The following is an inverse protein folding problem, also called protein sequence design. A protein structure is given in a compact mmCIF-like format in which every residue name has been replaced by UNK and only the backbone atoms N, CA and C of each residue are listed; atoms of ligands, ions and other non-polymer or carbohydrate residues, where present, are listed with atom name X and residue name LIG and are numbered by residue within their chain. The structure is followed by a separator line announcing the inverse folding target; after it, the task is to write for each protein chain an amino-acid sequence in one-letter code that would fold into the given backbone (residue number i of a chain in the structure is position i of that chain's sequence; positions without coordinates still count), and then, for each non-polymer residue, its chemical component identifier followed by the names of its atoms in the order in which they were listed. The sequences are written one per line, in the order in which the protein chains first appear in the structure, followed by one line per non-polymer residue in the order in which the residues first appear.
data_IF_517793370935
#
_entry.id   IF_517793370935
#
_cell.length_a   1.000
_cell.length_b   1.000
_cell.length_c   1.000
_cell.angle_alpha   90.00
_cell.angle_beta   90.00
_cell.angle_gamma   90.00
#
_symmetry.space_group_name_H-M   'P 1'
#
loop_
_entity.id
_entity.type
_entity.pdbx_description
1 polymer ?
#
# COMPACT_ATOMS: atom_id res chain seq x y z
N UNK A 1 -17.69 -48.88 33.63
CA UNK A 1 -17.20 -48.38 32.08
C UNK A 1 -16.91 -47.38 32.07
N UNK A 2 -16.46 -46.58 31.81
CA UNK A 2 -16.34 -45.10 31.75
C UNK A 2 -16.05 -44.39 30.47
N UNK A 3 -17.22 -44.21 29.56
CA UNK A 3 -16.35 -43.56 28.33
C UNK A 3 -16.61 -42.05 28.29
N UNK A 4 -16.55 -41.38 29.48
CA UNK A 4 -16.10 -40.19 29.46
C UNK A 4 -14.80 -39.50 29.34
N UNK A 5 -13.95 -39.97 28.95
CA UNK A 5 -12.48 -39.98 28.38
C UNK A 5 -12.18 -39.98 26.83
N UNK A 6 -13.01 -39.68 25.75
CA UNK A 6 -12.52 -39.39 24.92
C UNK A 6 -12.75 -38.48 24.41
N UNK A 7 -14.22 -37.51 24.83
CA UNK A 7 -14.95 -35.96 24.07
C UNK A 7 -13.79 -35.18 24.31
N UNK A 8 -12.90 -34.72 25.45
CA UNK A 8 -11.61 -34.32 26.10
C UNK A 8 -9.72 -34.23 25.32
N UNK A 9 -10.79 -34.69 24.26
CA UNK A 9 -9.13 -35.00 23.37
C UNK A 9 -9.14 -34.40 22.00
N UNK A 10 -10.43 -33.61 21.90
CA UNK A 10 -10.67 -32.93 20.39
C UNK A 10 -10.01 -31.09 19.92
N UNK A 11 -10.11 -30.66 21.68
CA UNK A 11 -10.15 -29.01 21.60
C UNK A 11 -8.94 -27.95 21.80
N UNK A 12 -7.78 -29.27 21.71
CA UNK A 12 -6.38 -28.47 21.84
C UNK A 12 -5.24 -28.80 20.97
N UNK A 13 -5.46 -28.82 19.61
CA UNK A 13 -4.69 -28.79 18.84
C UNK A 13 -3.55 -27.57 18.45
N UNK A 14 -2.46 -27.44 19.65
CA UNK A 14 -1.58 -26.29 19.64
C UNK A 14 -1.95 -25.23 18.52
N UNK A 15 -2.41 -23.90 18.19
CA UNK A 15 -2.17 -23.78 16.78
C UNK A 15 -0.33 -23.09 16.57
N UNK A 16 0.14 -23.31 15.55
CA UNK A 16 1.20 -22.58 15.52
C UNK A 16 1.14 -20.99 15.97
N UNK A 17 2.09 -20.41 16.84
CA UNK A 17 2.08 -19.05 17.42
C UNK A 17 1.56 -18.04 16.05
N UNK A 18 0.40 -17.86 16.23
CA UNK A 18 -0.93 -16.54 15.72
C UNK A 18 -0.35 -15.48 15.21
N UNK A 19 0.91 -15.18 15.42
CA UNK A 19 1.64 -14.16 14.65
C UNK A 19 0.94 -13.45 13.43
N UNK A 20 0.47 -14.55 12.92
CA UNK A 20 0.15 -14.54 10.96
C UNK A 20 -1.46 -14.31 10.82
N UNK A 21 -2.25 -14.47 11.82
CA UNK A 21 -3.77 -14.16 11.98
C UNK A 21 -4.15 -12.71 12.26
N UNK A 22 -3.16 -11.91 12.93
CA UNK A 22 -3.52 -10.84 13.58
C UNK A 22 -3.90 -9.76 12.26
N UNK A 23 -3.19 -10.16 11.45
CA UNK A 23 -2.82 -8.38 10.25
C UNK A 23 -4.08 -9.80 8.90
N UNK A 24 -4.65 -10.41 9.06
CA UNK A 24 -5.79 -11.37 8.56
C UNK A 24 -7.40 -10.91 8.44
N UNK A 25 -7.84 -10.24 9.93
CA UNK A 25 -8.90 -10.03 10.36
C UNK A 25 -9.58 -9.04 9.88
N UNK A 26 -8.65 -8.15 9.46
CA UNK A 26 -9.69 -6.91 8.42
C UNK A 26 -9.85 -7.34 7.25
N UNK A 27 -9.35 -7.90 6.29
CA UNK A 27 -9.70 -8.85 4.95
C UNK A 27 -10.58 -9.36 4.75
N UNK A 28 -10.53 -10.77 5.91
CA UNK A 28 -11.68 -11.64 6.24
C UNK A 28 -13.10 -11.05 7.02
N UNK A 29 -13.11 -10.43 7.71
CA UNK A 29 -14.18 -9.69 8.13
C UNK A 29 -15.04 -8.90 7.00
N UNK A 30 -14.14 -8.23 6.49
CA UNK A 30 -14.78 -7.65 4.85
C UNK A 30 -15.37 -8.61 3.90
N UNK A 31 -14.24 -9.53 3.76
CA UNK A 31 -14.79 -10.85 2.94
C UNK A 31 -16.11 -11.24 3.72
N UNK A 32 -16.69 -11.86 4.69
CA UNK A 32 -17.70 -12.15 5.29
C UNK A 32 -19.06 -10.91 5.09
N UNK A 33 -18.57 -10.06 4.90
CA UNK A 33 -19.70 -8.89 4.74
C UNK A 33 -20.43 -9.01 3.05
N UNK A 34 -19.31 -9.32 2.15
CA UNK A 34 -19.19 -9.45 0.40
C UNK A 34 -20.10 -10.47 0.38
N UNK A 35 -21.08 -10.69 0.20
CA UNK A 35 -21.78 -11.53 -0.50
C UNK A 35 -20.86 -12.28 -2.06
N UNK A 36 -20.53 -13.81 -2.04
CA UNK A 36 -20.06 -14.31 -3.03
C UNK A 36 -18.49 -13.67 -3.09
N UNK A 37 -17.65 -13.47 -1.68
CA UNK A 37 -16.51 -12.41 -2.09
C UNK A 37 -15.67 -13.22 -2.59
N UNK A 38 -15.18 -15.16 -3.13
CA UNK A 38 -14.35 -15.52 -4.12
C UNK A 38 -14.47 -14.78 -5.48
N UNK A 39 -15.65 -14.58 -6.12
CA UNK A 39 -15.54 -13.86 -7.46
C UNK A 39 -15.64 -11.79 -7.39
N UNK A 40 -16.39 -11.75 -6.45
CA UNK A 40 -16.27 -10.24 -6.36
C UNK A 40 -14.98 -9.51 -5.85
N UNK A 41 -14.10 -9.97 -5.02
CA UNK A 41 -12.87 -9.70 -4.19
C UNK A 41 -11.79 -9.49 -5.88
N UNK A 42 -11.70 -10.43 -6.79
CA UNK A 42 -10.95 -10.02 -7.73
C UNK A 42 -11.56 -9.28 -8.73
N UNK A 43 -12.78 -9.38 -8.78
CA UNK A 43 -13.44 -8.15 -10.27
C UNK A 43 -12.59 -7.03 -9.33
N UNK A 44 -13.35 -6.58 -8.00
CA UNK A 44 -13.23 -5.22 -7.44
C UNK A 44 -11.70 -4.87 -7.33
N UNK A 45 -10.70 -6.23 -7.22
CA UNK A 45 -9.59 -5.38 -7.46
C UNK A 45 -8.75 -5.18 -8.82
N UNK A 46 -9.49 -5.53 -9.94
CA UNK A 46 -9.21 -5.43 -11.33
C UNK A 46 -9.64 -3.73 -11.77
N UNK A 47 -10.72 -3.59 -10.93
CA UNK A 47 -11.72 -2.41 -11.06
C UNK A 47 -11.25 -0.95 -10.81
N UNK A 48 -10.09 -1.35 -9.41
CA UNK A 48 -9.90 -0.16 -8.43
C UNK A 48 -8.02 0.06 -9.38
N UNK A 49 -7.56 -1.29 -9.88
CA UNK A 49 -6.65 -1.08 -10.19
C UNK A 49 -6.69 -0.13 -12.36
N UNK A 50 -7.52 -0.68 -12.92
CA UNK A 50 -7.78 -0.13 -14.36
C UNK A 50 -8.24 1.61 -14.04
N UNK A 51 -9.60 1.95 -12.67
CA UNK A 51 -9.52 3.11 -12.62
C UNK A 51 -8.88 4.12 -11.95
N UNK A 52 -7.37 3.47 -10.99
CA UNK A 52 -6.40 4.37 -10.89
C UNK A 52 -5.69 4.60 -11.91
N UNK A 53 -5.35 3.46 -13.01
CA UNK A 53 -4.78 3.83 -14.37
C UNK A 53 -5.49 4.82 -15.18
N UNK A 54 -6.67 4.33 -15.17
CA UNK A 54 -7.50 5.85 -16.12
C UNK A 54 -6.98 7.10 -15.11
N UNK A 55 -7.42 7.29 -14.30
CA UNK A 55 -6.93 8.37 -13.12
C UNK A 55 -5.52 9.12 -13.38
N UNK A 56 -4.75 7.99 -13.55
CA UNK A 56 -3.65 8.53 -13.85
C UNK A 56 -3.17 9.17 -14.95
N UNK A 57 -3.89 8.13 -16.52
CA UNK A 57 -3.62 8.69 -17.61
C UNK A 57 -4.16 10.06 -17.97
N UNK A 58 -5.71 10.52 -17.64
CA UNK A 58 -5.95 11.79 -17.35
C UNK A 58 -5.37 12.84 -17.03
N UNK A 59 -4.93 12.55 -15.71
CA UNK A 59 -3.39 13.18 -14.73
C UNK A 59 -2.54 13.71 -16.06
N UNK A 60 -1.78 13.02 -16.10
CA UNK A 60 -0.79 12.90 -17.37
C UNK A 60 -1.32 13.79 -18.62
N UNK A 61 -2.11 13.55 -18.91
CA UNK A 61 -2.99 14.47 -20.47
C UNK A 61 -2.67 15.93 -19.91
N UNK A 62 -3.81 16.14 -18.73
CA UNK A 62 -3.95 17.42 -18.24
C UNK A 62 -2.56 18.39 -17.90
N UNK A 63 -1.52 17.55 -17.42
CA UNK A 63 -0.41 18.19 -16.94
C UNK A 63 0.17 18.63 -18.17
N UNK A 64 0.46 17.85 -19.41
CA UNK A 64 0.86 18.43 -20.77
C UNK A 64 0.13 19.34 -21.38
N UNK A 65 -1.20 19.53 -20.93
CA UNK A 65 -1.56 20.42 -21.64
C UNK A 65 -1.68 21.78 -20.23
N UNK A 66 -1.63 21.35 -19.80
CA UNK A 66 -0.88 23.08 -19.15
C UNK A 66 0.10 23.62 -19.36
N UNK A 67 1.42 22.95 -20.01
CA UNK A 67 2.58 23.58 -19.96
C UNK A 67 1.97 23.76 -21.56
N UNK A 68 2.64 25.64 -21.44
CA UNK A 68 2.25 26.84 -22.35
C UNK A 68 3.63 26.74 -22.91
N UNK A 69 4.59 26.60 -22.50
CA UNK A 69 6.18 27.31 -22.85
C UNK A 69 7.23 26.19 -22.57
N UNK A 70 7.13 25.11 -23.27
CA UNK A 70 8.32 24.03 -22.36
C UNK A 70 9.91 24.54 -22.05
N UNK A 71 10.09 25.53 -22.95
CA UNK A 71 11.51 25.77 -22.92
C UNK A 71 12.13 26.49 -21.71
N UNK A 72 11.24 27.77 -21.48
CA UNK A 72 10.81 28.54 -19.94
C UNK A 72 10.33 27.65 -18.66
N UNK A 73 9.65 26.63 -19.11
CA UNK A 73 8.91 25.80 -17.44
C UNK A 73 9.28 24.16 -17.26
N UNK A 74 10.93 23.87 -18.58
CA UNK A 74 11.09 22.99 -18.57
C UNK A 74 12.78 22.80 -18.28
N UNK A 75 13.52 23.63 -19.43
CA UNK A 75 14.68 23.40 -19.85
C UNK A 75 15.44 24.49 -19.21
N UNK A 76 14.95 25.72 -19.21
CA UNK A 76 15.61 27.06 -18.57
C UNK A 76 14.65 27.53 -17.09
N UNK A 77 14.06 26.43 -16.29
CA UNK A 77 13.92 26.63 -15.48
C UNK A 77 14.49 26.71 -14.17
N UNK A 78 14.55 28.10 -13.55
CA UNK A 78 15.28 28.19 -11.60
C UNK A 78 14.90 27.06 -10.66
N UNK A 79 13.86 26.63 -10.94
CA UNK A 79 12.99 25.71 -10.23
C UNK A 79 13.52 24.13 -10.53
N UNK A 80 14.38 23.27 -9.76
CA UNK A 80 14.61 22.02 -9.98
C UNK A 80 13.48 21.37 -10.28
N UNK A 81 11.93 21.51 -10.59
CA UNK A 81 10.81 20.97 -9.97
C UNK A 81 9.91 21.91 -10.94
N UNK A 82 9.62 20.99 -12.17
CA UNK A 82 9.09 21.49 -13.47
C UNK A 82 7.32 22.21 -12.92
N UNK A 83 6.75 21.23 -12.01
CA UNK A 83 5.51 21.53 -11.22
C UNK A 83 5.27 22.53 -10.70
N UNK A 84 5.94 23.14 -9.72
CA UNK A 84 6.35 24.19 -9.22
C UNK A 84 6.22 25.32 -9.64
N UNK A 85 6.91 25.66 -10.72
CA UNK A 85 6.56 26.92 -11.74
C UNK A 85 5.03 26.79 -12.79
N UNK A 86 4.46 25.44 -12.55
CA UNK A 86 3.12 24.96 -13.41
C UNK A 86 2.36 25.47 -12.20
N UNK A 87 1.93 25.34 -11.10
CA UNK A 87 1.24 25.87 -9.88
C UNK A 87 1.74 27.53 -9.60
N UNK A 88 2.80 28.15 -9.87
CA UNK A 88 2.90 29.35 -9.64
C UNK A 88 2.16 30.14 -10.86
N UNK A 89 1.63 29.39 -12.36
CA UNK A 89 0.98 30.30 -13.47
C UNK A 89 -0.26 30.21 -12.99
N UNK A 90 -0.41 28.86 -12.80
CA UNK A 90 -1.95 28.27 -12.95
C UNK A 90 -3.00 29.33 -11.40
N UNK A 91 -2.21 29.35 -10.98
CA UNK A 91 -2.37 30.41 -9.12
C UNK A 91 -2.21 31.58 -9.41
N UNK A 92 -1.38 32.41 -9.93
CA UNK A 92 -0.73 33.65 -9.99
C UNK A 92 -0.56 34.34 -8.69
N UNK A 93 -0.37 33.69 -8.08
CA UNK A 93 0.61 34.33 -6.88
C UNK A 93 1.54 32.99 -6.46
N UNK A 94 2.75 34.15 -6.12
CA UNK A 94 3.87 32.76 -5.32
C UNK A 94 4.01 32.20 -4.03
N UNK A 95 3.14 33.07 -3.13
CA UNK A 95 2.44 32.34 -1.70
C UNK A 95 1.79 31.70 -1.84
N UNK A 96 0.32 31.53 -2.99
CA UNK A 96 -0.22 30.09 -2.82
C UNK A 96 0.24 29.03 -3.51
N UNK A 97 1.50 29.22 -4.71
CA UNK A 97 2.04 28.08 -5.28
C UNK A 97 2.54 27.16 -4.33
N UNK A 98 3.27 28.12 -3.37
CA UNK A 98 4.21 27.38 -2.10
C UNK A 98 3.50 26.45 -1.50
N UNK A 99 2.17 27.56 -0.93
CA UNK A 99 1.27 26.32 -0.06
C UNK A 99 0.77 25.33 -0.54
N UNK A 100 0.95 25.21 -1.70
CA UNK A 100 -0.28 24.20 -2.53
C UNK A 100 0.58 23.25 -3.00
N UNK A 101 2.52 23.37 -3.29
CA UNK A 101 3.45 22.45 -3.67
C UNK A 101 4.24 21.93 -2.11
N UNK A 102 3.83 22.51 -0.82
CA UNK A 102 4.01 21.98 0.08
C UNK A 102 2.97 21.00 0.97
N UNK A 103 1.62 21.20 0.67
CA UNK A 103 0.54 20.06 1.05
C UNK A 103 0.87 18.79 0.40
N UNK A 104 1.12 19.31 -1.21
CA UNK A 104 1.47 18.41 -2.12
C UNK A 104 2.29 17.16 -1.42
N UNK A 105 3.58 18.05 -1.16
CA UNK A 105 4.75 17.06 -0.58
C UNK A 105 4.75 16.35 0.85
N UNK A 106 3.32 16.70 1.69
CA UNK A 106 3.04 16.43 2.57
C UNK A 106 2.36 15.05 2.58
N UNK A 107 1.01 15.33 1.34
CA UNK A 107 0.54 14.14 1.42
C UNK A 107 0.97 12.61 0.63
N UNK A 108 2.19 13.36 -0.34
CA UNK A 108 2.58 12.53 -1.17
C UNK A 108 3.91 11.68 -0.27
N UNK A 109 4.07 11.73 1.05
CA UNK A 109 5.15 11.61 1.63
C UNK A 109 4.41 10.70 2.84
N UNK A 110 2.81 10.80 3.26
CA UNK A 110 2.20 9.80 3.65
C UNK A 110 1.76 9.04 2.85
N UNK A 111 1.23 8.87 1.65
CA UNK A 111 1.20 8.34 1.05
C UNK A 111 2.13 7.11 0.73
N UNK A 112 3.21 7.44 0.38
CA UNK A 112 4.57 7.00 0.29
C UNK A 112 4.54 5.97 1.56
N UNK A 113 4.99 6.37 2.94
CA UNK A 113 4.85 5.48 4.11
C UNK A 113 3.74 4.58 3.91
N UNK A 114 2.38 4.77 3.77
CA UNK A 114 1.48 3.94 3.90
C UNK A 114 1.87 2.57 2.64
N UNK A 115 2.47 2.72 1.29
CA UNK A 115 2.55 1.98 0.13
C UNK A 115 4.01 1.10 0.83
N UNK A 116 4.80 2.18 1.51
CA UNK A 116 6.18 1.38 1.82
C UNK A 116 5.58 -0.03 3.40
N UNK A 117 4.66 0.34 3.81
CA UNK A 117 4.71 -0.03 5.23
C UNK A 117 3.10 -1.28 4.53
N UNK A 118 2.72 -1.47 3.42
CA UNK A 118 1.83 -2.25 2.75
C UNK A 118 2.90 -3.15 2.09
N UNK A 119 3.54 -2.86 1.35
CA UNK A 119 4.80 -3.54 0.49
C UNK A 119 5.67 -4.43 1.29
N UNK A 120 6.24 -3.90 2.72
CA UNK A 120 6.82 -4.19 4.14
C UNK A 120 5.94 -5.50 4.47
N UNK A 121 4.77 -5.72 4.63
CA UNK A 121 3.86 -6.80 4.88
C UNK A 121 3.83 -7.68 4.10
N UNK A 122 3.07 -7.23 2.70
CA UNK A 122 3.42 -8.47 1.67
C UNK A 122 4.95 -9.44 1.39
N UNK A 123 5.92 -8.77 2.08
CA UNK A 123 7.23 -9.08 1.59
C UNK A 123 7.38 -9.78 2.80
N UNK A 124 6.90 -9.89 3.84
CA UNK A 124 7.47 -10.53 5.07
C UNK A 124 6.09 -11.97 4.69
N UNK A 125 5.24 -11.72 4.23
CA UNK A 125 3.84 -13.00 4.01
C UNK A 125 4.92 -13.81 2.99
N UNK A 126 5.57 -13.30 1.89
CA UNK A 126 5.86 -14.06 0.63
C UNK A 126 7.57 -14.76 1.53
N UNK A 127 8.01 -13.95 2.13
CA UNK A 127 9.13 -14.62 2.80
C UNK A 127 9.06 -15.52 3.32
N UNK A 128 7.45 -15.90 4.63
CA UNK A 128 7.50 -16.87 5.10
C UNK A 128 6.91 -18.54 4.28
N UNK A 129 6.09 -18.37 2.99
CA UNK A 129 6.10 -18.83 2.28
C UNK A 129 7.14 -19.40 0.96
N UNK A 130 8.54 -19.18 1.58
CA UNK A 130 9.50 -19.71 0.97
C UNK A 130 9.68 -19.07 -0.65
N UNK A 131 8.93 -17.66 -0.42
CA UNK A 131 8.65 -17.26 -2.36
C UNK A 131 9.92 -16.44 -2.54
N UNK A 132 11.04 -16.12 -1.79
CA UNK A 132 12.17 -15.27 -2.17
C UNK A 132 13.31 -16.22 -2.34
N UNK A 133 14.12 -15.66 -3.69
CA UNK A 133 15.72 -16.38 -3.32
C UNK A 133 16.29 -16.10 -2.25
N UNK A 134 17.36 -16.10 -1.70
CA UNK A 134 17.61 -15.40 -0.36
C UNK A 134 16.69 -16.08 1.54
N UNK A 135 15.86 -16.94 0.76
CA UNK A 135 14.48 -16.34 2.46
C UNK A 135 15.55 -17.13 3.70
N UNK A 136 16.95 -17.71 3.79
CA UNK A 136 17.75 -17.58 4.92
C UNK A 136 17.81 -16.57 5.69
N UNK A 137 17.73 -15.46 5.05
CA UNK A 137 18.29 -13.82 5.54
C UNK A 137 17.21 -13.44 6.29
N UNK A 138 16.00 -12.81 5.62
CA UNK A 138 15.01 -12.37 6.14
C UNK A 138 13.92 -12.96 7.14
N UNK A 139 14.46 -14.93 7.04
CA UNK A 139 14.05 -14.79 8.59
C UNK A 139 14.57 -14.67 9.84
N UNK A 140 15.56 -14.13 10.06
CA UNK A 140 16.50 -13.72 11.14
C UNK A 140 15.86 -12.52 11.62
N UNK A 141 15.07 -11.56 11.61
CA UNK A 141 14.47 -10.59 11.96
C UNK A 141 13.52 -10.91 13.33
N UNK A 142 13.03 -12.86 13.25
CA UNK A 142 12.92 -12.99 14.21
C UNK A 142 13.60 -14.07 15.50
N UNK A 143 14.64 -12.77 15.97
CA UNK A 143 15.09 -13.29 17.30
C UNK A 143 15.26 -12.66 18.37
N UNK A 144 14.72 -11.70 18.81
CA UNK A 144 13.76 -11.37 20.04
C UNK A 144 12.87 -11.30 20.60
N UNK A 145 11.84 -12.62 20.81
CA UNK A 145 11.17 -13.01 21.50
C UNK A 145 11.69 -14.22 22.33
N UNK A 146 12.74 -14.12 23.53
CA UNK A 146 13.11 -15.44 24.12
C UNK A 146 11.51 -15.61 24.78
N UNK A 147 10.99 -16.99 24.72
CA UNK A 147 9.87 -17.24 25.89
C UNK A 147 10.54 -17.14 27.34
N UNK A 148 9.81 -16.63 28.39
CA UNK A 148 9.28 -17.42 29.63
C UNK A 148 8.07 -17.58 29.85
#
# INVERSE_FOLDING_TARGET
MPLDRLEVSRTHKPQPPSLTSQGSDAPAHLAEEVANASYVVPRVMLATVLLNGAMGLISIITFVLCITDYDAMVVNNPSFYPYISIFQKAIGSDVGATLMTTLFILLNFCACLSVLAAASRQIFSFARDKGLPFSGWFRQVSFLRRPM
#
